data_IF_118212901176
#
_entry.id   IF_118212901176
#
_cell.length_a   1.000
_cell.length_b   1.000
_cell.length_c   1.000
_cell.angle_alpha   90.00
_cell.angle_beta   90.00
_cell.angle_gamma   90.00
#
_symmetry.space_group_name_H-M   'P 1'
#
loop_
_entity.id
_entity.type
_entity.pdbx_description
1 polymer ?
#
# COMPACT_ATOMS: atom_id res chain seq x y z
N UNK A 1 -12.52 7.99 -5.09
CA UNK A 1 -10.87 7.57 -5.69
C UNK A 1 -9.96 8.01 -6.92
N UNK A 2 -8.91 8.44 -6.47
CA UNK A 2 -8.09 9.45 -7.23
C UNK A 2 -6.66 8.14 -7.70
N UNK A 3 -6.20 7.82 -8.92
CA UNK A 3 -5.40 7.13 -9.65
C UNK A 3 -4.12 8.09 -9.46
N UNK A 4 -2.95 7.72 -8.60
CA UNK A 4 -1.77 8.14 -8.65
C UNK A 4 -0.82 7.94 -9.51
N UNK A 5 -0.60 6.27 -9.13
CA UNK A 5 0.73 5.58 -9.20
C UNK A 5 2.16 5.59 -8.77
N UNK A 6 2.26 6.23 -7.62
CA UNK A 6 3.58 7.22 -7.12
C UNK A 6 4.13 6.28 -6.32
N UNK A 7 5.54 6.37 -6.41
CA UNK A 7 6.57 5.53 -5.72
C UNK A 7 6.58 6.04 -4.31
N UNK A 8 6.83 5.24 -3.12
CA UNK A 8 6.19 5.16 -1.87
C UNK A 8 7.36 4.76 -0.85
N UNK A 9 7.90 5.15 -0.16
CA UNK A 9 8.47 4.71 1.08
C UNK A 9 7.15 3.69 2.25
N UNK A 10 7.38 2.91 2.50
CA UNK A 10 6.93 1.63 3.51
C UNK A 10 7.14 1.26 4.81
N UNK A 11 6.94 1.30 5.93
CA UNK A 11 7.22 0.69 7.40
C UNK A 11 6.37 -0.50 7.31
N UNK A 12 7.20 -1.45 7.09
CA UNK A 12 6.35 -2.81 7.62
C UNK A 12 6.42 -4.03 8.65
N UNK A 13 5.52 -4.78 8.91
CA UNK A 13 6.01 -5.68 9.93
C UNK A 13 5.63 -6.87 8.56
N UNK A 14 7.00 -7.82 9.15
CA UNK A 14 6.89 -9.36 8.30
C UNK A 14 6.10 -10.25 9.82
N UNK A 15 5.25 -10.59 9.35
CA UNK A 15 4.46 -11.26 10.49
C UNK A 15 4.12 -12.54 10.18
N UNK A 16 5.06 -13.73 10.19
CA UNK A 16 4.47 -14.81 9.64
C UNK A 16 5.07 -15.21 7.72
N UNK A 17 3.95 -15.27 7.58
CA UNK A 17 3.91 -15.29 5.78
C UNK A 17 3.02 -14.29 5.71
N UNK A 18 2.98 -13.29 6.44
CA UNK A 18 2.07 -11.71 5.95
C UNK A 18 2.73 -10.91 5.88
N UNK A 19 2.85 -9.52 5.00
CA UNK A 19 3.27 -8.43 4.74
C UNK A 19 1.90 -7.31 5.78
N UNK A 20 2.47 -6.80 6.42
CA UNK A 20 1.32 -5.76 7.91
C UNK A 20 1.99 -4.40 7.18
N UNK A 21 1.48 -3.66 6.37
CA UNK A 21 1.72 -2.14 6.12
C UNK A 21 1.45 -1.61 8.06
N UNK A 22 2.65 -0.88 8.34
CA UNK A 22 2.87 0.01 9.31
C UNK A 22 2.20 1.39 9.44
N UNK A 23 3.08 2.14 8.63
CA UNK A 23 2.69 3.29 7.44
C UNK A 23 3.86 3.73 6.92
N UNK A 24 3.09 4.78 5.75
CA UNK A 24 3.94 4.66 4.63
C UNK A 24 3.81 6.95 4.52
N UNK A 25 4.71 6.78 3.87
CA UNK A 25 5.38 8.47 3.46
C UNK A 25 5.04 9.04 2.04
N UNK A 26 3.62 9.80 2.07
CA UNK A 26 3.48 10.57 1.18
C UNK A 26 3.07 12.31 0.98
N UNK A 27 3.49 12.86 0.36
CA UNK A 27 3.41 14.80 0.26
C UNK A 27 3.81 14.87 1.83
N UNK A 28 5.14 14.75 1.90
CA UNK A 28 6.24 14.90 3.38
C UNK A 28 5.36 14.41 4.36
N UNK A 29 4.25 13.78 4.56
CA UNK A 29 3.81 13.36 5.91
C UNK A 29 4.05 11.62 5.75
N UNK A 30 4.35 11.53 6.96
CA UNK A 30 3.66 10.00 7.55
C UNK A 30 2.22 9.79 8.04
N UNK A 31 2.15 8.96 6.95
CA UNK A 31 0.52 7.95 6.92
C UNK A 31 0.38 7.16 7.91
N UNK A 32 -0.05 7.12 9.33
CA UNK A 32 -0.14 5.73 9.97
C UNK A 32 -1.23 4.72 9.06
N UNK A 33 -1.14 3.20 8.96
CA UNK A 33 -2.18 2.73 8.62
C UNK A 33 -2.89 2.21 9.69
N UNK A 34 -4.64 2.75 10.22
CA UNK A 34 -4.95 2.48 11.34
C UNK A 34 -5.71 0.90 11.25
N UNK A 35 -5.94 0.73 9.89
CA UNK A 35 -7.24 -0.30 9.75
C UNK A 35 -6.46 -0.99 8.10
N UNK A 36 -6.10 -1.90 7.84
CA UNK A 36 -5.90 -2.91 6.41
C UNK A 36 -7.50 -3.18 5.73
N UNK A 37 -7.85 -3.17 5.08
CA UNK A 37 -9.65 -3.07 4.81
C UNK A 37 -9.74 -4.55 3.52
N UNK A 38 -8.36 -4.56 2.89
CA UNK A 38 -8.49 -5.76 1.98
C UNK A 38 -7.07 -6.52 1.61
N UNK A 39 -6.82 -7.07 1.56
CA UNK A 39 -5.20 -7.78 0.97
C UNK A 39 -5.75 -8.65 0.09
N UNK A 40 -5.27 -8.49 -1.46
CA UNK A 40 -5.14 -9.23 -2.57
C UNK A 40 -3.88 -9.17 -3.23
N UNK A 41 -3.60 -10.62 -3.95
CA UNK A 41 -2.68 -10.39 -5.11
C UNK A 41 -3.10 -10.38 -6.52
N UNK A 42 -1.95 -9.67 -7.35
CA UNK A 42 -2.00 -9.64 -8.86
C UNK A 42 -1.25 -9.90 -9.52
N UNK A 43 -1.49 -10.63 -10.70
CA UNK A 43 -0.34 -11.23 -11.34
C UNK A 43 -0.16 -10.58 -12.47
N UNK A 44 1.19 -10.07 -13.37
CA UNK A 44 1.56 -9.61 -14.48
C UNK A 44 2.86 -10.08 -15.52
N UNK A 45 2.23 -11.28 -15.78
CA UNK A 45 3.51 -12.31 -16.32
C UNK A 45 4.14 -12.99 -14.72
N UNK A 46 5.09 -12.83 -15.16
CA UNK A 46 6.37 -13.38 -13.72
C UNK A 46 5.68 -12.70 -12.51
N UNK A 47 5.52 -11.58 -12.66
CA UNK A 47 5.45 -10.64 -11.64
C UNK A 47 4.58 -11.20 -10.66
N UNK A 48 4.32 -10.66 -9.55
CA UNK A 48 3.44 -10.82 -8.26
C UNK A 48 3.41 -9.04 -7.99
N UNK A 49 2.05 -9.21 -7.67
CA UNK A 49 1.99 -7.68 -7.07
C UNK A 49 0.80 -8.00 -5.08
N UNK A 50 1.10 -7.73 -4.56
CA UNK A 50 0.72 -7.46 -4.07
C UNK A 50 -0.06 -5.68 -3.31
N UNK A 51 -1.48 -6.13 -3.23
CA UNK A 51 -2.29 -5.13 -3.03
C UNK A 51 -3.26 -5.14 -1.62
N UNK A 52 -3.06 -3.62 -0.82
CA UNK A 52 -3.39 -3.37 0.69
C UNK A 52 -4.53 -1.79 0.31
N UNK A 53 -5.96 -2.10 0.72
CA UNK A 53 -6.67 -1.13 1.15
C UNK A 53 -6.28 -0.70 2.44
N UNK A 54 -6.36 0.41 2.51
CA UNK A 54 -5.77 0.93 3.93
C UNK A 54 -7.04 2.36 4.07
N UNK A 55 -7.26 2.18 5.58
CA UNK A 55 -7.79 3.57 6.02
C UNK A 55 -6.70 4.09 7.00
N UNK A 56 -6.48 5.35 7.22
CA UNK A 56 -6.55 6.32 8.05
C UNK A 56 -6.77 7.88 8.18
N UNK A 57 -7.03 7.94 9.45
CA UNK A 57 -8.00 9.33 9.25
C UNK A 57 -9.35 9.53 8.91
N UNK A 58 -10.08 9.13 8.45
CA UNK A 58 -11.49 9.36 7.40
C UNK A 58 -10.62 8.91 5.83
N UNK A 59 -9.58 8.86 5.68
CA UNK A 59 -8.98 8.57 4.09
C UNK A 59 -8.88 7.59 3.80
N UNK A 60 -9.17 6.70 2.68
CA UNK A 60 -8.68 5.42 1.92
C UNK A 60 -7.32 5.44 0.79
N UNK A 61 -6.48 4.33 0.94
CA UNK A 61 -5.29 3.97 0.37
C UNK A 61 -5.35 3.42 -0.30
N UNK A 62 -4.75 2.96 -1.54
CA UNK A 62 -4.04 1.74 -2.10
C UNK A 62 -3.04 1.73 -2.05
N UNK A 63 -2.28 0.83 -1.22
CA UNK A 63 -0.72 0.65 -1.77
C UNK A 63 -0.85 -0.64 -2.58
N UNK A 64 0.50 -0.96 -3.47
CA UNK A 64 0.98 -2.03 -4.39
C UNK A 64 2.43 -2.33 -4.22
N UNK A 65 2.92 -3.51 -3.31
CA UNK A 65 4.23 -3.82 -3.73
C UNK A 65 4.71 -4.31 -4.67
N UNK A 66 5.24 -4.17 -5.29
CA UNK A 66 6.18 -5.14 -6.48
C UNK A 66 6.74 -6.20 -6.03
N UNK A 67 7.15 -7.65 -6.03
CA UNK A 67 7.54 -8.48 -5.55
C UNK A 67 9.22 -8.43 -6.27
N UNK A 68 9.22 -8.52 -7.77
CA UNK A 68 10.06 -8.48 -8.67
C UNK A 68 11.07 -7.01 -8.50
N UNK A 69 10.63 -5.94 -7.93
CA UNK A 69 11.10 -4.80 -7.88
C UNK A 69 11.48 -4.27 -6.76
N UNK A 70 10.75 -4.98 -5.25
CA UNK A 70 10.77 -4.96 -4.08
C UNK A 70 10.88 -2.93 -3.89
N UNK A 71 9.94 -2.87 -4.67
CA UNK A 71 9.17 -1.30 -4.78
C UNK A 71 7.78 -1.30 -4.21
N UNK A 72 7.43 -0.47 -3.55
CA UNK A 72 6.22 0.21 -3.05
C UNK A 72 5.35 1.49 -4.20
N UNK A 73 4.00 1.56 -4.27
CA UNK A 73 3.65 2.31 -4.64
C UNK A 73 2.24 2.92 -3.82
N UNK A 74 1.77 4.16 -4.16
CA UNK A 74 0.35 4.48 -3.92
C UNK A 74 -0.36 4.59 -5.12
N UNK A 75 -1.05 3.38 -5.29
CA UNK A 75 -1.84 3.50 -6.55
C UNK A 75 -3.24 4.54 -6.48
N UNK A 76 -3.90 4.52 -5.40
CA UNK A 76 -5.05 5.36 -5.32
C UNK A 76 -5.47 5.64 -3.83
N UNK A 77 -5.97 7.20 -3.91
CA UNK A 77 -6.64 7.88 -2.72
C UNK A 77 -7.80 8.00 -2.55
N UNK A 78 -8.56 8.43 -2.01
CA UNK A 78 -10.19 8.86 -1.49
C UNK A 78 -9.82 9.45 -0.73
N UNK A 79 -9.78 10.67 -0.32
CA UNK A 79 -10.34 11.89 0.89
C UNK A 79 -11.35 12.28 1.19
N UNK A 80 -11.95 11.98 2.40
CA UNK A 80 -13.64 12.20 2.56
C UNK A 80 -13.68 13.71 2.56
#
# INVERSE_FOLDING_TARGET
>A
MLEISEPINVWVFFKGNLIQPWCFFWKNRQIKVERINLVHTSKDGANTFYHFSCSSGGNFYKLRFDLSKLKWFLEAVEED
#
